data_IF_472869612083
#
_entry.id   IF_472869612083
#
_cell.length_a   1.000
_cell.length_b   1.000
_cell.length_c   1.000
_cell.angle_alpha   90.00
_cell.angle_beta   90.00
_cell.angle_gamma   90.00
#
_symmetry.space_group_name_H-M   'P 1'
#
loop_
_entity.id
_entity.type
_entity.pdbx_description
1 polymer ?
#
# COMPACT_ATOMS: atom_id res chain seq x y z
N UNK A 1 35.57 -27.09 -1.08
CA UNK A 1 34.17 -27.95 -2.08
C UNK A 1 33.14 -27.93 -1.15
N UNK A 2 32.49 -27.32 -1.81
CA UNK A 2 31.04 -26.93 -1.26
C UNK A 2 30.15 -27.61 -2.29
N UNK A 3 29.70 -29.09 -1.56
CA UNK A 3 28.36 -29.45 -2.32
C UNK A 3 26.98 -29.40 -1.94
N UNK A 4 25.83 -29.33 -2.73
CA UNK A 4 24.64 -28.61 -2.46
C UNK A 4 23.83 -29.56 -1.34
N UNK A 5 22.62 -28.68 -0.92
CA UNK A 5 21.50 -28.87 0.51
C UNK A 5 20.98 -29.99 -0.52
N UNK A 6 20.20 -30.76 0.12
CA UNK A 6 18.83 -31.87 -0.03
C UNK A 6 17.93 -30.57 0.33
N UNK A 7 16.89 -30.50 -0.58
CA UNK A 7 15.58 -30.11 0.03
C UNK A 7 14.74 -31.56 0.97
N UNK A 8 14.11 -31.06 1.75
CA UNK A 8 13.03 -31.50 2.66
C UNK A 8 11.79 -30.79 2.35
N UNK A 9 10.94 -31.95 1.71
CA UNK A 9 9.42 -30.98 1.25
C UNK A 9 8.10 -31.71 2.53
N UNK A 10 7.75 -31.40 3.07
CA UNK A 10 6.43 -31.71 4.20
C UNK A 10 5.35 -30.79 4.17
N UNK A 11 4.28 -30.48 3.14
CA UNK A 11 2.97 -30.48 3.54
C UNK A 11 2.24 -31.72 3.42
N UNK A 12 1.06 -31.78 3.81
CA UNK A 12 0.00 -30.61 4.61
C UNK A 12 -0.68 -31.44 5.37
N UNK A 13 -1.18 -30.92 6.17
CA UNK A 13 -2.77 -30.94 6.86
C UNK A 13 -3.47 -30.03 7.04
N UNK A 14 -4.46 -29.92 6.74
CA UNK A 14 -4.97 -28.53 7.01
C UNK A 14 -6.14 -29.07 7.69
N UNK A 15 -6.63 -28.92 9.23
CA UNK A 15 -7.38 -28.84 9.67
C UNK A 15 -8.24 -27.47 10.34
N UNK A 16 -9.01 -27.37 9.50
CA UNK A 16 -10.13 -26.46 9.47
C UNK A 16 -11.48 -27.10 10.45
N UNK A 17 -11.48 -27.21 11.75
CA UNK A 17 -13.04 -26.71 11.99
C UNK A 17 -13.69 -25.57 11.93
N UNK A 18 -14.73 -25.04 11.28
CA UNK A 18 -15.76 -23.95 11.66
C UNK A 18 -16.42 -24.57 13.14
N UNK A 19 -17.35 -23.42 13.24
CA UNK A 19 -18.71 -23.46 14.20
C UNK A 19 -18.68 -23.99 15.12
N UNK A 20 -18.77 -22.94 15.94
CA UNK A 20 -20.18 -23.16 17.48
C UNK A 20 -20.72 -22.05 17.45
N UNK A 21 -21.96 -21.56 16.77
CA UNK A 21 -23.15 -20.86 17.18
C UNK A 21 -23.70 -20.79 18.60
N UNK A 22 -24.07 -19.49 18.67
CA UNK A 22 -25.23 -18.94 19.76
C UNK A 22 -24.54 -18.21 21.31
N UNK A 23 -24.61 -17.11 21.03
CA UNK A 23 -25.57 -16.19 21.48
C UNK A 23 -26.18 -15.08 20.98
N UNK A 24 -27.18 -16.24 20.98
CA UNK A 24 -29.21 -15.35 20.53
C UNK A 24 -29.39 -13.83 21.29
N UNK A 25 -29.26 -12.74 21.55
CA UNK A 25 -30.20 -12.20 21.97
C UNK A 25 -29.95 -10.29 21.62
N UNK A 26 -31.02 -10.28 21.08
CA UNK A 26 -31.76 -9.17 20.21
C UNK A 26 -31.78 -8.59 18.74
N UNK A 27 -32.44 -8.35 18.12
CA UNK A 27 -32.84 -7.37 17.20
C UNK A 27 -32.79 -6.32 17.84
N UNK A 28 -31.88 -5.36 17.35
CA UNK A 28 -32.00 -4.20 17.66
C UNK A 28 -31.81 -3.95 15.62
N UNK A 29 -32.71 -3.71 14.80
CA UNK A 29 -32.51 -3.27 13.61
C UNK A 29 -32.57 -2.06 13.96
N UNK A 30 -31.37 -1.05 13.36
CA UNK A 30 -31.23 0.26 12.75
C UNK A 30 -29.58 0.53 13.43
N UNK A 31 -29.17 1.19 11.82
CA UNK A 31 -27.74 1.57 12.34
C UNK A 31 -26.15 1.09 12.44
N UNK A 32 -25.53 0.90 11.23
CA UNK A 32 -24.43 0.94 10.55
C UNK A 32 -22.94 -0.25 11.77
N UNK A 33 -22.98 -0.78 11.42
CA UNK A 33 -21.53 -1.36 11.53
C UNK A 33 -21.25 -1.84 10.20
N UNK A 34 -20.62 -0.62 9.31
CA UNK A 34 -20.14 -0.63 8.10
C UNK A 34 -17.95 -1.03 8.55
N UNK A 35 -17.75 -2.54 8.14
CA UNK A 35 -16.54 -2.38 8.58
C UNK A 35 -15.67 -1.76 8.04
N UNK A 36 -14.95 -0.81 9.09
CA UNK A 36 -13.89 0.14 8.53
C UNK A 36 -13.02 -0.71 9.38
N UNK A 37 -12.46 -1.80 8.56
CA UNK A 37 -11.62 -2.42 8.57
C UNK A 37 -10.40 -2.15 7.39
N UNK A 38 -10.25 -0.83 7.53
CA UNK A 38 -9.15 -0.22 6.39
C UNK A 38 -7.92 0.13 7.51
N UNK A 39 -7.14 -0.73 8.39
CA UNK A 39 -5.70 -1.32 8.40
C UNK A 39 -4.84 0.02 8.89
N UNK A 40 -5.04 0.21 9.51
CA UNK A 40 -3.87 1.53 10.37
C UNK A 40 -2.13 1.04 10.47
N UNK A 41 -2.10 1.03 9.41
CA UNK A 41 -0.58 0.87 8.62
C UNK A 41 -0.37 0.67 7.43
N UNK A 42 -0.68 2.03 6.58
CA UNK A 42 -0.26 1.66 5.59
C UNK A 42 0.43 3.52 4.83
N UNK A 43 1.17 4.09 5.55
CA UNK A 43 1.38 6.00 5.39
C UNK A 43 1.53 5.95 3.85
N UNK A 44 1.46 5.17 2.94
CA UNK A 44 1.60 5.39 0.96
C UNK A 44 0.36 5.91 1.21
N UNK A 45 1.01 7.12 0.74
CA UNK A 45 -0.09 8.08 0.04
C UNK A 45 -0.03 7.80 -1.60
N UNK A 46 -1.26 6.89 -2.35
CA UNK A 46 -1.43 6.67 -3.78
C UNK A 46 -2.01 7.61 -4.92
N UNK A 47 -1.60 8.43 -6.06
CA UNK A 47 -2.31 8.96 -6.99
C UNK A 47 -3.68 7.53 -7.14
N UNK A 48 -4.47 8.19 -7.48
CA UNK A 48 -5.80 7.78 -7.83
C UNK A 48 -6.68 8.74 -8.54
N UNK A 49 -7.10 10.01 -8.50
CA UNK A 49 -7.61 10.82 -8.94
C UNK A 49 -7.18 12.16 -8.97
N UNK A 50 -7.83 13.37 -9.54
CA UNK A 50 -7.23 14.82 -9.36
C UNK A 50 -8.00 15.20 -8.35
N UNK A 51 -8.79 14.90 -7.62
CA UNK A 51 -9.32 15.27 -5.96
C UNK A 51 -8.59 14.76 -4.83
N UNK A 52 -7.29 14.18 -5.07
CA UNK A 52 -6.95 13.75 -3.89
C UNK A 52 -6.36 14.26 -3.27
N UNK A 53 -6.04 15.51 -3.56
CA UNK A 53 -5.21 16.69 -3.01
C UNK A 53 -6.20 17.70 -2.04
N UNK A 54 -7.61 17.86 -2.64
CA UNK A 54 -8.53 18.19 -2.09
C UNK A 54 -7.99 18.69 -0.26
N UNK A 55 -8.34 17.46 0.18
CA UNK A 55 -7.78 17.74 1.52
C UNK A 55 -6.43 17.46 2.59
N UNK A 56 -5.68 17.79 1.26
CA UNK A 56 -4.13 17.32 1.92
C UNK A 56 -3.62 18.78 1.51
N UNK A 57 -2.31 18.43 2.43
CA UNK A 57 -1.66 20.12 2.89
C UNK A 57 -0.57 20.18 1.53
N UNK A 58 -0.62 21.39 1.47
CA UNK A 58 1.07 21.65 -0.05
C UNK A 58 1.84 21.09 0.28
N UNK A 59 2.86 20.08 -0.63
CA UNK A 59 3.82 19.78 -0.65
C UNK A 59 3.47 18.20 -0.18
N UNK A 60 2.40 17.67 0.10
CA UNK A 60 2.11 16.29 0.19
C UNK A 60 2.66 15.42 -0.90
N UNK A 61 3.28 14.13 -0.83
CA UNK A 61 3.61 13.42 -1.85
C UNK A 61 2.52 12.38 -2.41
N UNK A 62 2.18 12.09 -3.60
CA UNK A 62 1.45 10.71 -3.91
C UNK A 62 2.01 10.13 -4.53
N UNK A 63 2.38 8.83 -4.74
CA UNK A 63 2.61 8.31 -5.28
C UNK A 63 2.36 6.79 -6.21
N UNK A 64 3.05 6.94 -7.58
CA UNK A 64 2.01 5.96 -8.82
C UNK A 64 2.48 4.96 -8.69
N UNK A 65 1.38 3.82 -8.74
CA UNK A 65 1.21 2.41 -8.67
C UNK A 65 1.84 1.46 -9.61
N UNK A 66 2.41 2.34 -10.49
CA UNK A 66 2.16 1.63 -12.25
C UNK A 66 4.01 2.23 -12.11
N UNK A 67 3.93 3.67 -12.28
CA UNK A 67 5.13 3.94 -12.26
C UNK A 67 6.42 4.51 -11.72
N UNK A 68 7.06 3.74 -10.91
CA UNK A 68 8.34 3.85 -9.89
C UNK A 68 8.93 5.65 -10.30
N UNK A 69 9.38 6.18 -11.46
CA UNK A 69 9.48 7.07 -12.06
C UNK A 69 8.99 8.38 -12.08
N UNK A 70 7.46 8.42 -11.69
CA UNK A 70 6.07 8.84 -11.79
C UNK A 70 6.21 9.30 -10.15
N UNK A 71 5.51 10.60 -9.87
CA UNK A 71 5.03 10.42 -8.43
C UNK A 71 4.45 12.16 -8.78
N UNK A 72 3.52 12.78 -7.85
CA UNK A 72 2.80 14.04 -7.88
C UNK A 72 2.90 14.69 -6.45
N UNK A 73 2.63 16.18 -6.46
CA UNK A 73 3.10 16.57 -5.45
C UNK A 73 1.40 17.53 -5.38
N UNK A 74 0.71 17.75 -4.18
CA UNK A 74 -0.01 18.25 -3.70
C UNK A 74 0.19 19.97 -4.15
N UNK A 75 -0.44 20.91 -5.03
CA UNK A 75 -0.02 22.39 -4.71
C UNK A 75 -1.61 22.96 -4.89
N UNK A 76 -1.59 23.67 -3.71
CA UNK A 76 -2.93 24.48 -4.60
C UNK A 76 -4.12 23.34 -4.34
N UNK A 77 -4.52 22.48 -3.90
CA UNK A 77 -5.30 21.37 -3.57
C UNK A 77 -5.89 20.80 -4.92
N UNK A 78 -4.76 21.24 -6.00
CA UNK A 78 -4.29 20.33 -6.96
C UNK A 78 -2.57 19.50 -7.32
N UNK A 79 -3.53 18.32 -7.74
CA UNK A 79 -2.46 17.20 -7.95
C UNK A 79 -1.53 17.78 -9.17
N UNK A 80 0.00 17.71 -8.92
CA UNK A 80 0.52 17.81 -9.74
C UNK A 80 2.43 16.94 -10.17
N UNK A 81 1.86 16.80 -11.49
CA UNK A 81 2.87 15.22 -12.27
C UNK A 81 4.10 15.65 -12.01
N UNK A 82 5.17 14.90 -10.98
CA UNK A 82 6.54 14.63 -11.35
C UNK A 82 7.26 13.53 -12.15
N UNK A 83 8.10 13.77 -12.55
CA UNK A 83 9.15 12.61 -13.30
C UNK A 83 10.76 12.67 -13.04
N UNK A 84 11.33 12.00 -12.35
CA UNK A 84 12.48 11.04 -12.01
C UNK A 84 13.43 11.18 -12.92
N UNK A 85 14.63 11.54 -13.71
CA UNK A 85 15.31 10.95 -14.15
C UNK A 85 15.28 9.65 -15.22
N UNK A 86 16.37 9.63 -15.79
CA UNK A 86 16.17 7.97 -16.51
C UNK A 86 16.98 7.62 -15.72
N UNK A 87 16.48 6.54 -15.42
CA UNK A 87 17.09 5.66 -14.45
C UNK A 87 17.47 5.80 -12.42
N UNK A 88 16.39 6.54 -12.51
CA UNK A 88 15.76 7.26 -11.12
C UNK A 88 14.55 7.03 -10.86
N UNK A 89 14.12 6.24 -9.32
CA UNK A 89 13.31 6.29 -8.98
C UNK A 89 12.79 7.08 -8.16
N UNK A 90 11.51 7.40 -7.55
CA UNK A 90 10.98 8.15 -6.24
C UNK A 90 11.02 8.07 -4.77
N UNK A 91 11.78 7.70 -4.32
CA UNK A 91 12.26 7.19 -2.80
C UNK A 91 11.17 7.89 -2.10
N UNK A 92 10.15 7.32 -1.14
CA UNK A 92 9.38 8.17 -0.58
C UNK A 92 9.28 8.07 0.66
N UNK A 93 10.13 7.19 1.40
CA UNK A 93 10.90 7.33 2.36
C UNK A 93 11.65 9.01 3.16
N UNK A 94 12.77 8.80 1.68
CA UNK A 94 13.57 10.04 1.16
C UNK A 94 12.72 11.09 0.80
N UNK A 95 11.89 11.41 0.15
CA UNK A 95 10.84 12.35 -0.84
C UNK A 95 12.06 13.08 -1.77
N UNK A 96 12.69 12.12 -2.42
CA UNK A 96 13.93 12.50 -3.32
C UNK A 96 13.57 11.29 -4.68
N UNK A 97 14.15 11.60 -5.58
CA UNK A 97 14.78 10.81 -6.82
C UNK A 97 15.95 10.18 -6.26
N UNK A 98 15.95 9.10 -6.12
CA UNK A 98 17.41 8.15 -6.01
C UNK A 98 17.60 6.99 -7.00
N UNK A 99 18.61 6.72 -7.53
CA UNK A 99 19.01 5.46 -8.48
C UNK A 99 17.91 4.53 -8.36
N UNK A 100 17.32 3.92 -9.40
CA UNK A 100 16.59 2.73 -9.17
C UNK A 100 17.18 1.13 -8.04
N UNK A 101 18.08 1.05 -8.27
CA UNK A 101 19.03 0.04 -7.51
C UNK A 101 18.90 0.37 -6.05
N UNK A 102 18.62 1.68 -5.55
CA UNK A 102 19.03 1.80 -4.21
C UNK A 102 17.04 1.88 -3.55
N UNK A 103 16.15 2.50 -4.47
CA UNK A 103 15.00 2.33 -3.97
C UNK A 103 13.75 1.04 -3.46
N UNK A 104 13.62 0.46 -2.40
CA UNK A 104 12.98 -0.68 -2.32
C UNK A 104 11.67 0.13 -1.98
N UNK A 105 11.36 1.01 -1.99
CA UNK A 105 9.93 1.23 -1.64
C UNK A 105 8.59 1.67 -2.66
N UNK A 106 9.27 1.18 -3.77
CA UNK A 106 8.64 0.76 -4.77
C UNK A 106 7.83 0.03 -5.06
N UNK A 107 6.80 -0.27 -4.36
CA UNK A 107 5.74 -1.92 -4.47
C UNK A 107 5.07 -1.64 -5.49
N UNK A 108 5.78 -2.05 -6.73
CA UNK A 108 4.54 -2.62 -7.46
C UNK A 108 3.18 -3.43 -6.99
N UNK A 109 2.10 -2.80 -6.59
CA UNK A 109 1.45 -3.71 -6.49
C UNK A 109 -0.03 -3.80 -7.33
#
# INVERSE_FOLDING_TARGET
VTTPTPCETTPPCVTTPCITTDHRWHFHYDDEDFDNDSDSDSTIRVYSSRNDCNDLPDGTYLIDRRFCYRFYVCLNGRVEPFRCPFGFWFDRDLNSCRPRREVQNCRRL
#
